data_IF_028275508837
#
_entry.id   IF_028275508837
#
_cell.length_a   1.000
_cell.length_b   1.000
_cell.length_c   1.000
_cell.angle_alpha   90.00
_cell.angle_beta   90.00
_cell.angle_gamma   90.00
#
_symmetry.space_group_name_H-M   'P 1'
#
loop_
_entity.id
_entity.type
_entity.pdbx_description
1 polymer ?
#
# COMPACT_ATOMS: atom_id res chain seq x y z
N UNK A 1 -6.40 20.51 -3.61
CA UNK A 1 -5.09 19.59 -3.35
C UNK A 1 -4.79 19.03 -4.40
N UNK A 2 -3.29 19.27 -5.16
CA UNK A 2 -3.34 18.92 -6.02
C UNK A 2 -2.70 17.24 -6.20
N UNK A 3 -2.78 16.43 -6.79
CA UNK A 3 -2.52 14.90 -6.32
C UNK A 3 -1.76 14.58 -7.74
N UNK A 4 -0.23 14.15 -7.25
CA UNK A 4 0.74 13.70 -7.90
C UNK A 4 0.85 12.20 -8.85
N UNK A 5 -0.26 12.57 -9.81
CA UNK A 5 -0.83 11.72 -10.62
C UNK A 5 0.32 10.51 -11.06
N UNK A 6 1.36 11.03 -11.63
CA UNK A 6 2.73 9.82 -11.91
C UNK A 6 3.64 9.59 -10.68
N UNK A 7 2.78 9.97 -9.63
CA UNK A 7 3.95 8.90 -8.11
C UNK A 7 3.76 7.32 -8.87
N UNK A 8 4.88 6.86 -8.71
CA UNK A 8 5.03 5.64 -9.00
C UNK A 8 5.97 4.78 -7.82
N UNK A 9 6.30 5.73 -6.69
CA UNK A 9 6.99 4.87 -5.61
C UNK A 9 6.55 5.73 -4.62
N UNK A 10 6.22 5.64 -3.29
CA UNK A 10 6.09 6.62 -1.59
C UNK A 10 6.19 5.27 -0.66
N UNK A 11 7.38 6.03 0.06
CA UNK A 11 7.41 5.65 1.33
C UNK A 11 7.44 6.57 1.82
N UNK A 12 6.26 5.60 3.32
CA UNK A 12 5.60 6.21 4.41
C UNK A 12 5.88 5.24 5.72
N UNK A 13 7.40 4.66 5.39
CA UNK A 13 7.98 3.93 6.94
C UNK A 13 8.05 4.28 7.81
N UNK A 14 8.33 3.75 8.67
CA UNK A 14 8.72 4.51 10.28
C UNK A 14 7.54 5.58 10.61
N UNK A 15 6.32 5.73 10.31
CA UNK A 15 5.51 7.01 10.76
C UNK A 15 4.41 5.87 11.63
N UNK A 16 3.15 6.76 11.80
CA UNK A 16 2.64 6.10 13.06
C UNK A 16 1.16 5.99 12.19
N UNK A 17 1.13 4.91 11.64
CA UNK A 17 -0.24 5.19 10.53
C UNK A 17 -0.62 3.58 11.35
N UNK A 18 -2.09 3.94 11.81
CA UNK A 18 -2.28 2.74 13.24
C UNK A 18 -3.59 2.03 12.39
N UNK A 19 -4.18 2.21 11.12
CA UNK A 19 -4.99 1.77 10.59
C UNK A 19 -4.82 1.24 9.04
N UNK A 20 -5.40 0.40 8.24
CA UNK A 20 -5.18 0.31 6.96
C UNK A 20 -5.90 1.02 6.12
N UNK A 21 -7.10 1.37 6.68
CA UNK A 21 -8.17 2.41 6.16
C UNK A 21 -7.62 3.67 5.70
N UNK A 22 -6.44 4.08 6.48
CA UNK A 22 -5.82 5.23 6.29
C UNK A 22 -5.17 5.62 4.87
N UNK A 23 -5.05 4.18 4.24
CA UNK A 23 -4.58 4.06 3.39
C UNK A 23 -5.37 4.41 1.66
N UNK A 24 -6.27 4.42 1.91
CA UNK A 24 -7.61 4.23 0.71
C UNK A 24 -7.02 5.99 -0.16
N UNK A 25 -6.97 7.19 0.60
CA UNK A 25 -6.55 8.25 -0.13
C UNK A 25 -5.60 7.86 -1.08
N UNK A 26 -4.64 6.82 -1.45
CA UNK A 26 -3.70 6.34 -1.99
C UNK A 26 -4.22 5.65 -3.30
N UNK A 27 -5.49 4.99 -3.32
CA UNK A 27 -6.15 4.51 -4.70
C UNK A 27 -6.26 5.32 -5.25
N UNK A 28 -6.39 6.68 -5.24
CA UNK A 28 -6.05 7.46 -6.32
C UNK A 28 -5.12 7.87 -6.98
N UNK A 29 -3.70 7.28 -6.74
CA UNK A 29 -2.41 7.10 -7.46
C UNK A 29 -2.29 5.83 -8.08
N UNK A 30 -3.21 5.98 -9.63
CA UNK A 30 -2.90 4.98 -10.24
C UNK A 30 -1.51 4.41 -10.83
N UNK A 31 -0.76 5.35 -10.87
CA UNK A 31 0.61 4.77 -11.17
C UNK A 31 1.77 4.34 -10.08
N UNK A 32 0.97 4.28 -9.03
CA UNK A 32 2.20 3.55 -7.70
C UNK A 32 2.38 1.84 -7.93
N UNK A 33 3.16 1.65 -8.07
CA UNK A 33 3.68 0.55 -8.01
C UNK A 33 4.77 0.07 -6.78
N UNK A 34 4.84 1.16 -5.71
CA UNK A 34 5.55 0.76 -4.49
C UNK A 34 5.09 1.97 -3.24
N UNK A 35 4.79 0.54 -2.50
CA UNK A 35 4.63 1.34 -1.13
C UNK A 35 5.21 0.76 0.07
N UNK A 36 5.96 1.87 0.80
CA UNK A 36 6.60 1.32 1.94
C UNK A 36 6.15 2.01 3.26
N UNK A 37 5.41 1.14 3.94
CA UNK A 37 4.66 1.27 4.92
C UNK A 37 5.67 0.41 6.72
N UNK A 38 6.51 -0.47 6.30
CA UNK A 38 6.89 -0.83 7.65
C UNK A 38 7.88 0.21 8.63
N UNK A 39 7.75 -0.68 9.93
CA UNK A 39 7.80 0.36 11.02
C UNK A 39 6.52 1.01 11.42
N UNK A 40 5.64 0.75 11.03
CA UNK A 40 4.46 1.74 11.28
C UNK A 40 3.32 0.58 12.25
N UNK A 41 2.60 1.22 13.42
CA UNK A 41 1.85 0.34 14.42
C UNK A 41 0.98 -0.85 13.19
N UNK A 42 0.29 0.04 12.29
CA UNK A 42 -0.53 -1.32 11.20
C UNK A 42 0.65 -2.76 10.00
N UNK A 43 2.08 -2.34 10.72
CA UNK A 43 2.99 -3.36 10.14
C UNK A 43 2.87 -4.58 10.77
N UNK A 44 2.48 -4.41 12.20
CA UNK A 44 2.71 -5.62 13.08
C UNK A 44 1.53 -6.30 13.38
N UNK A 45 0.62 -6.12 12.33
CA UNK A 45 -1.29 -6.51 12.63
C UNK A 45 -0.65 -8.13 11.55
N UNK A 46 -0.99 -8.80 12.11
CA UNK A 46 -0.95 -10.17 10.93
C UNK A 46 -1.84 -10.39 10.25
N UNK A 47 -2.41 -9.89 9.37
CA UNK A 47 -2.61 -9.48 8.48
C UNK A 47 -2.53 -8.37 7.66
N UNK A 48 -1.48 -7.76 7.73
CA UNK A 48 -1.09 -6.62 7.57
C UNK A 48 -1.03 -6.51 5.45
N UNK A 49 -0.19 -7.48 4.96
CA UNK A 49 0.00 -7.12 3.82
C UNK A 49 -1.90 -7.45 3.01
N UNK A 50 -2.88 -8.48 3.22
CA UNK A 50 -3.69 -8.45 2.73
C UNK A 50 -4.58 -7.36 2.55
N UNK A 51 -4.31 -7.31 3.87
CA UNK A 51 -5.59 -5.52 4.40
C UNK A 51 -4.88 -3.97 4.06
N UNK A 52 -3.47 -4.19 3.34
CA UNK A 52 -2.91 -3.02 2.75
C UNK A 52 -3.08 -3.29 1.39
N UNK A 53 -3.25 -4.24 0.87
CA UNK A 53 -3.64 -4.54 -0.63
C UNK A 53 -5.29 -4.69 -0.81
N UNK A 54 -5.85 -4.77 0.04
CA UNK A 54 -7.47 -4.53 0.04
C UNK A 54 -7.82 -2.88 -0.24
N UNK A 55 -6.82 -2.29 0.71
CA UNK A 55 -7.23 -1.22 1.08
C UNK A 55 -6.78 -0.10 -0.12
N UNK A 56 -5.44 -0.75 -1.56
CA UNK A 56 -4.98 0.38 -2.15
C UNK A 56 -6.09 0.02 -3.57
N UNK A 57 -6.87 -0.93 -3.71
CA UNK A 57 -8.16 -1.11 -4.69
C UNK A 57 -7.49 -1.52 -6.14
N UNK A 58 -8.35 -2.08 -6.97
CA UNK A 58 -8.44 -2.73 -8.07
C UNK A 58 -7.46 -2.43 -8.96
N UNK A 59 -6.45 -1.32 -9.18
CA UNK A 59 -5.55 -0.58 -10.21
C UNK A 59 -4.19 -0.96 -9.36
N UNK A 60 -3.83 -0.72 -8.61
CA UNK A 60 -2.87 -0.97 -7.86
C UNK A 60 -2.11 -1.95 -7.33
N UNK A 61 -2.89 -2.75 -6.91
CA UNK A 61 -3.35 -4.18 -6.36
C UNK A 61 -2.76 -5.32 -7.90
N UNK A 62 -1.40 -5.13 -8.43
CA UNK A 62 -0.98 -6.25 -9.61
C UNK A 62 0.11 -6.79 -8.91
N UNK A 63 0.38 -8.49 -9.27
CA UNK A 63 1.18 -9.06 -8.71
C UNK A 63 2.46 -8.36 -9.12
N UNK A 64 2.83 -6.68 -10.38
CA UNK A 64 3.61 -6.93 -9.78
C UNK A 64 4.28 -4.90 -8.64
N UNK A 65 3.00 -5.12 -7.89
CA UNK A 65 3.22 -3.65 -7.07
C UNK A 65 3.95 -4.77 -5.67
N UNK A 66 4.72 -3.85 -5.24
CA UNK A 66 5.57 -3.79 -4.14
C UNK A 66 5.53 -3.50 -2.96
N UNK A 67 5.13 -3.63 -1.73
CA UNK A 67 4.47 -3.51 -0.14
C UNK A 67 5.91 -3.98 0.34
N UNK A 68 6.52 -2.80 0.84
CA UNK A 68 7.37 -3.24 2.30
C UNK A 68 8.37 -3.76 1.57
N UNK A 69 9.39 -4.03 0.05
CA UNK A 69 9.95 -4.37 -0.38
C UNK A 69 9.84 -5.70 -0.97
N UNK A 70 8.49 -6.25 -1.42
CA UNK A 70 7.94 -7.53 -1.60
C UNK A 70 6.69 -7.47 -2.35
N UNK A 71 6.87 -8.10 -3.15
CA UNK A 71 6.09 -8.12 -4.28
C UNK A 71 5.03 -9.15 -4.01
N UNK A 72 3.68 -8.68 -3.91
CA UNK A 72 2.28 -8.47 -3.78
C UNK A 72 1.98 -9.87 -4.20
N UNK A 73 1.09 -11.14 -3.70
CA UNK A 73 0.69 -12.26 -4.10
C UNK A 73 0.01 -12.46 -4.52
N UNK A 74 -0.62 -13.49 -5.27
CA UNK A 74 -1.95 -13.63 -5.86
C UNK A 74 -3.19 -13.81 -4.67
N UNK A 75 -2.93 -14.41 -3.48
CA UNK A 75 -3.40 -14.85 -2.61
C UNK A 75 -3.54 -13.75 -1.46
N UNK A 76 -2.87 -12.52 -1.91
CA UNK A 76 -2.94 -11.26 -1.01
C UNK A 76 -3.95 -10.26 -1.34
N UNK A 77 -4.27 -10.57 -2.88
CA UNK A 77 -4.97 -10.18 -3.91
C UNK A 77 -6.63 -9.94 -4.05
N UNK A 78 -7.18 -11.77 -3.29
CA UNK A 78 -8.01 -12.99 -3.51
C UNK A 78 -8.91 -11.54 -2.60
#
# INVERSE_FOLDING_TARGET
>A
VEVLTSLQQLDLGENCLNKHNSLQPLSSLVHLTQLQVDGNPLSYHRLHRPLTASCLARQSANVKFELDKKKLTASELA
#
